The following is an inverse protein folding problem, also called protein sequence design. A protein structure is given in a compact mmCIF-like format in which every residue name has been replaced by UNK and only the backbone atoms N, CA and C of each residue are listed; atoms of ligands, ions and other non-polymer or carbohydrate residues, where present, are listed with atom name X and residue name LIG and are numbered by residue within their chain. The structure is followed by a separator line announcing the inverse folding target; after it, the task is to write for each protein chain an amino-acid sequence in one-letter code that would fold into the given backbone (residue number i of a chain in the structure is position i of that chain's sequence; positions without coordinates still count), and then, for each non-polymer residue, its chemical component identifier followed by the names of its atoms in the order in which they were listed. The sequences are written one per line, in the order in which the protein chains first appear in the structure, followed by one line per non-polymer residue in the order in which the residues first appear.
data_IF_255568480549
#
_entry.id   IF_255568480549
#
_cell.length_a   1.000
_cell.length_b   1.000
_cell.length_c   1.000
_cell.angle_alpha   90.00
_cell.angle_beta   90.00
_cell.angle_gamma   90.00
#
_symmetry.space_group_name_H-M   'P 1'
#
loop_
_entity.id
_entity.type
_entity.pdbx_description
1 polymer ?
#
# COMPACT_ATOMS: atom_id res chain seq x y z
N UNK A 1 1.60 -15.45 -19.00
CA UNK A 1 1.44 -14.01 -18.54
C UNK A 1 2.64 -13.55 -17.18
N UNK A 2 3.68 -13.56 -17.73
CA UNK A 2 5.30 -13.73 -17.17
C UNK A 2 5.79 -11.87 -17.37
N UNK A 3 5.11 -11.30 -17.92
CA UNK A 3 6.00 -10.08 -19.33
C UNK A 3 4.87 -8.57 -18.68
N UNK A 4 4.26 -8.47 -17.62
CA UNK A 4 3.62 -7.54 -17.31
C UNK A 4 3.75 -7.18 -15.72
N UNK A 5 4.68 -8.20 -15.33
CA UNK A 5 5.62 -7.87 -13.52
C UNK A 5 6.60 -6.83 -13.85
N UNK A 6 7.50 -7.04 -15.08
CA UNK A 6 8.99 -6.56 -15.44
C UNK A 6 8.49 -4.88 -16.13
N UNK A 7 7.89 -4.36 -15.08
CA UNK A 7 8.01 -2.67 -16.08
C UNK A 7 8.92 -1.87 -15.38
N UNK A 8 10.33 -1.95 -15.98
CA UNK A 8 11.44 -1.77 -15.45
C UNK A 8 11.54 0.34 -14.99
N UNK A 9 12.52 0.40 -13.91
CA UNK A 9 12.75 1.68 -13.79
C UNK A 9 12.05 3.20 -14.18
N UNK A 10 12.23 3.37 -12.70
CA UNK A 10 11.85 5.18 -12.57
C UNK A 10 10.64 5.52 -13.01
N UNK A 11 9.00 5.10 -12.77
CA UNK A 11 8.37 5.24 -13.10
C UNK A 11 8.19 6.90 -11.81
N UNK A 12 7.65 7.85 -12.70
CA UNK A 12 7.50 9.15 -12.33
C UNK A 12 6.05 8.62 -11.25
N UNK A 13 6.60 9.67 -10.12
CA UNK A 13 5.58 9.38 -8.67
C UNK A 13 6.13 9.43 -7.30
N UNK A 14 5.28 9.99 -6.58
CA UNK A 14 5.50 10.11 -5.10
C UNK A 14 6.73 8.74 -4.44
N UNK A 15 6.76 8.15 -5.15
CA UNK A 15 7.73 6.46 -4.56
C UNK A 15 8.89 6.54 -6.00
N UNK A 16 8.89 7.27 -6.93
CA UNK A 16 9.92 7.32 -7.62
C UNK A 16 11.78 7.04 -7.00
N UNK A 17 12.09 6.37 -7.22
CA UNK A 17 13.37 5.76 -6.74
C UNK A 17 13.35 4.86 -5.37
N UNK A 18 12.21 4.46 -4.64
CA UNK A 18 12.04 3.42 -3.89
C UNK A 18 12.31 2.39 -4.15
N UNK A 19 11.95 1.77 -5.24
CA UNK A 19 12.91 0.24 -5.85
C UNK A 19 13.75 0.12 -5.20
N UNK A 20 14.86 1.13 -5.77
CA UNK A 20 16.02 0.85 -5.65
C UNK A 20 16.68 1.07 -4.18
N UNK A 21 16.43 1.95 -3.67
CA UNK A 21 16.01 1.81 -1.87
C UNK A 21 16.05 0.49 -1.60
N UNK A 22 15.29 0.03 -1.78
CA UNK A 22 14.70 -1.19 -1.16
C UNK A 22 15.61 -2.17 -1.65
N UNK A 23 16.15 -2.68 -2.86
CA UNK A 23 17.02 -3.47 -3.07
C UNK A 23 17.85 -3.26 -2.51
N UNK A 24 18.74 -2.32 -2.69
CA UNK A 24 20.28 -1.64 -2.00
C UNK A 24 19.82 -1.98 -0.18
N UNK A 25 18.95 -1.79 0.28
CA UNK A 25 19.10 -2.44 1.70
C UNK A 25 18.31 -3.92 1.88
N UNK A 26 17.64 -4.42 1.41
CA UNK A 26 17.74 -5.78 1.27
C UNK A 26 18.76 -6.54 0.82
N UNK A 27 19.37 -6.54 0.41
CA UNK A 27 20.82 -6.69 -0.36
C UNK A 27 20.99 -8.26 -0.90
N UNK A 28 19.82 -8.71 -1.69
CA UNK A 28 19.40 -9.91 -2.15
C UNK A 28 20.73 -10.08 -3.83
N UNK A 29 21.33 -11.08 -2.95
CA UNK A 29 22.20 -11.19 -4.61
C UNK A 29 22.09 -12.81 -5.16
N UNK A 30 21.70 -12.79 -6.68
CA UNK A 30 22.15 -14.31 -6.94
C UNK A 30 23.61 -14.10 -7.55
N UNK A 31 24.65 -15.16 -7.75
CA UNK A 31 25.76 -15.31 -7.75
C UNK A 31 26.33 -14.79 -9.29
N UNK A 32 25.95 -13.48 -9.53
CA UNK A 32 26.59 -12.07 -9.65
C UNK A 32 25.75 -11.42 -10.24
N UNK A 33 24.09 -10.91 -9.90
CA UNK A 33 22.90 -9.36 -10.42
C UNK A 33 22.52 -9.53 -9.25
N UNK A 34 21.86 -8.49 -8.49
CA UNK A 34 21.44 -8.01 -7.76
C UNK A 34 19.44 -8.09 -8.23
N UNK A 35 19.11 -8.80 -7.56
CA UNK A 35 17.86 -9.27 -7.58
C UNK A 35 16.28 -8.43 -7.02
N UNK A 36 15.95 -7.81 -7.86
CA UNK A 36 14.74 -7.22 -7.47
C UNK A 36 13.68 -7.93 -6.41
N UNK A 37 13.06 -7.00 -5.21
CA UNK A 37 12.30 -7.86 -4.07
C UNK A 37 11.30 -8.16 -4.72
N UNK A 38 10.86 -8.10 -6.24
CA UNK A 38 9.38 -8.03 -6.74
C UNK A 38 9.55 -9.48 -7.26
N UNK A 39 11.28 -10.44 -7.43
CA UNK A 39 10.95 -12.22 -7.84
C UNK A 39 10.88 -12.51 -6.63
N UNK A 40 10.26 -13.52 -6.63
CA UNK A 40 10.49 -14.73 -5.79
C UNK A 40 11.32 -15.38 -4.97
N UNK A 41 13.09 -15.01 -6.14
CA UNK A 41 13.93 -16.16 -4.86
C UNK A 41 14.69 -14.81 -4.10
N UNK A 42 14.16 -13.69 -4.44
CA UNK A 42 14.40 -12.75 -3.34
C UNK A 42 13.93 -13.33 -2.03
N UNK A 43 12.35 -13.28 -1.78
CA UNK A 43 11.40 -14.17 -1.17
C UNK A 43 12.30 -15.43 -0.25
N UNK A 44 12.70 -16.05 -1.46
CA UNK A 44 13.17 -17.62 -0.58
C UNK A 44 14.39 -17.10 -0.06
N UNK A 45 15.44 -16.11 -0.64
CA UNK A 45 16.80 -15.96 0.08
C UNK A 45 16.25 -15.48 1.21
N UNK A 46 15.27 -14.53 1.82
CA UNK A 46 15.46 -14.04 2.95
C UNK A 46 14.80 -14.77 3.80
N UNK A 47 13.76 -15.82 3.39
CA UNK A 47 12.94 -16.71 3.98
C UNK A 47 14.33 -17.60 5.04
N UNK A 48 15.43 -18.05 3.92
CA UNK A 48 16.65 -18.89 4.90
C UNK A 48 17.57 -18.15 5.41
N UNK A 49 17.73 -16.44 5.16
CA UNK A 49 18.64 -15.89 5.82
C UNK A 49 18.23 -14.33 5.95
N UNK A 50 17.63 -14.44 7.10
CA UNK A 50 16.79 -13.29 7.47
C UNK A 50 17.61 -11.77 7.81
N UNK A 51 17.03 -10.43 7.35
CA UNK A 51 17.56 -9.69 7.82
C UNK A 51 17.68 -9.28 8.83
N UNK A 52 18.45 -8.61 9.15
CA UNK A 52 19.14 -8.20 11.03
C UNK A 52 19.13 -6.59 10.56
N UNK A 53 18.67 -5.96 11.75
CA UNK A 53 18.47 -4.37 11.94
C UNK A 53 18.37 -3.42 10.55
N UNK A 54 17.81 -3.93 9.42
CA UNK A 54 17.57 -2.88 8.52
C UNK A 54 16.05 -2.05 8.29
N UNK A 55 15.41 -1.94 9.71
CA UNK A 55 13.77 -1.46 9.64
C UNK A 55 14.61 0.14 9.84
N UNK A 56 14.99 0.79 10.68
CA UNK A 56 15.67 1.75 10.71
C UNK A 56 15.60 2.92 9.71
N UNK A 57 16.84 1.85 8.66
CA UNK A 57 17.58 2.48 7.46
C UNK A 57 17.06 2.64 6.49
N UNK A 58 16.10 1.83 6.51
CA UNK A 58 14.89 1.18 5.16
C UNK A 58 13.65 2.36 5.10
N UNK A 59 13.57 2.82 6.66
CA UNK A 59 11.92 3.46 6.67
C UNK A 59 12.61 4.71 6.66
N UNK A 60 13.94 5.03 6.74
CA UNK A 60 14.02 6.40 6.79
C UNK A 60 15.19 6.69 5.15
N UNK A 61 15.70 6.26 4.92
CA UNK A 61 15.95 6.64 3.37
C UNK A 61 14.76 6.21 2.57
N UNK A 62 13.67 5.52 2.51
CA UNK A 62 12.77 5.54 1.96
C UNK A 62 11.52 6.82 2.58
N UNK A 63 11.48 7.25 3.59
CA UNK A 63 10.83 8.46 4.14
C UNK A 63 11.18 9.98 3.44
N UNK A 64 12.92 9.73 3.19
CA UNK A 64 13.51 10.95 2.82
C UNK A 64 13.59 10.85 1.63
N UNK A 65 13.62 9.44 0.53
CA UNK A 65 12.81 9.47 -0.66
C UNK A 65 11.92 10.36 -1.18
N UNK A 66 10.80 9.78 -0.37
CA UNK A 66 9.00 10.68 -0.37
C UNK A 66 9.49 11.88 -0.45
N UNK A 67 9.80 12.46 0.17
CA UNK A 67 9.98 14.26 0.91
C UNK A 67 10.42 14.79 -0.73
N UNK A 68 11.54 14.13 -1.16
CA UNK A 68 12.39 14.48 -2.12
C UNK A 68 11.61 14.60 -3.53
N UNK A 69 11.14 13.70 -3.60
CA UNK A 69 10.16 13.63 -4.41
C UNK A 69 8.50 14.28 -4.83
N UNK A 70 8.37 14.57 -3.30
CA UNK A 70 7.05 15.34 -3.64
C UNK A 70 7.70 16.99 -3.64
N UNK A 71 8.78 17.42 -2.78
CA UNK A 71 10.09 18.84 -3.25
C UNK A 71 9.90 19.11 -4.33
N UNK A 72 10.73 17.86 -5.72
CA UNK A 72 10.46 17.63 -6.82
C UNK A 72 9.24 17.69 -7.29
N UNK A 73 8.31 17.79 -7.12
CA UNK A 73 7.10 16.97 -7.97
C UNK A 73 6.63 18.78 -8.96
N UNK A 74 6.01 17.86 -10.51
CA UNK A 74 5.67 18.81 -11.44
C UNK A 74 4.76 19.55 -11.18
N UNK A 75 3.55 18.88 -10.50
CA UNK A 75 1.99 19.40 -9.99
C UNK A 75 2.42 20.15 -8.35
N UNK A 76 2.03 21.81 -9.00
CA UNK A 76 2.21 22.26 -7.90
C UNK A 76 0.57 22.50 -7.40
N UNK A 77 -0.57 21.93 -7.51
CA UNK A 77 -1.83 22.17 -7.23
C UNK A 77 -1.94 21.07 -5.91
N UNK A 78 -2.86 21.13 -5.41
CA UNK A 78 -3.01 19.98 -4.02
C UNK A 78 -3.56 18.67 -4.77
N UNK A 79 -3.06 17.51 -4.09
CA UNK A 79 -3.60 16.48 -4.74
C UNK A 79 -5.31 16.21 -4.50
N UNK A 80 -5.28 15.03 -4.45
CA UNK A 80 -7.15 14.45 -4.80
C UNK A 80 -7.52 14.31 -2.98
N UNK A 81 -8.51 15.28 -3.06
CA UNK A 81 -9.60 14.69 -1.85
C UNK A 81 -10.13 13.40 -1.34
N UNK A 82 -9.83 12.51 -2.83
CA UNK A 82 -10.40 11.14 -2.29
C UNK A 82 -9.14 10.30 -1.77
N UNK A 83 -7.63 10.59 -1.43
CA UNK A 83 -6.77 10.41 -0.61
C UNK A 83 -7.44 9.71 0.47
N UNK A 84 -7.29 8.74 1.24
CA UNK A 84 -7.74 8.20 2.52
C UNK A 84 -8.91 8.64 2.92
N UNK A 85 -9.96 8.42 1.98
CA UNK A 85 -11.35 8.19 2.11
C UNK A 85 -11.60 7.14 2.55
N UNK A 86 -12.78 7.04 3.76
CA UNK A 86 -13.31 5.93 3.84
C UNK A 86 -14.61 5.50 3.44
N UNK A 87 -14.75 4.95 2.42
CA UNK A 87 -15.92 4.55 1.56
C UNK A 87 -16.11 3.06 0.63
N UNK A 88 -16.61 2.69 1.01
CA UNK A 88 -17.03 1.21 0.14
C UNK A 88 -17.62 1.36 -1.03
N UNK A 89 -16.65 1.39 -1.95
CA UNK A 89 -17.36 0.63 -3.43
C UNK A 89 -17.32 -0.29 -3.32
N UNK A 90 -18.68 -0.40 -3.99
CA UNK A 90 -19.64 -1.96 -4.21
C UNK A 90 -19.45 -1.97 -5.52
N UNK A 91 -19.11 -1.33 -6.11
CA UNK A 91 -19.64 -2.05 -7.67
C UNK A 91 -18.54 -2.53 -8.00
N UNK A 92 -18.51 -3.66 -9.49
CA UNK A 92 -17.68 -4.15 -9.94
C UNK A 92 -17.88 -4.20 -11.51
N UNK A 93 -16.94 -3.70 -12.26
CA UNK A 93 -16.97 -3.81 -13.53
C UNK A 93 -17.33 -5.45 -14.13
N UNK A 94 -18.49 -6.01 -14.80
CA UNK A 94 -19.00 -7.18 -14.96
C UNK A 94 -17.63 -7.40 -15.89
N UNK A 95 -16.52 -6.70 -16.76
CA UNK A 95 -15.24 -6.90 -17.31
C UNK A 95 -14.17 -7.68 -16.49
N UNK A 96 -14.19 -7.19 -15.12
CA UNK A 96 -12.93 -7.52 -14.22
C UNK A 96 -12.87 -9.08 -13.61
N UNK A 97 -11.87 -9.43 -13.75
CA UNK A 97 -11.36 -10.99 -14.05
C UNK A 97 -10.67 -11.14 -12.70
N UNK A 98 -10.06 -9.65 -11.99
CA UNK A 98 -9.17 -10.14 -10.72
C UNK A 98 -9.98 -10.61 -9.89
N UNK A 99 -9.64 -11.22 -9.59
CA UNK A 99 -9.70 -12.35 -7.91
C UNK A 99 -9.87 -11.46 -6.83
N UNK A 100 -8.93 -10.58 -6.59
CA UNK A 100 -8.76 -9.70 -5.29
C UNK A 100 -9.65 -8.77 -5.57
N UNK A 101 -10.27 -8.16 -6.42
CA UNK A 101 -10.86 -7.22 -6.56
C UNK A 101 -12.60 -7.85 -6.41
N UNK A 102 -12.29 -9.10 -6.94
CA UNK A 102 -13.78 -9.39 -6.62
C UNK A 102 -14.14 -9.83 -5.28
N UNK A 103 -13.16 -10.40 -4.43
CA UNK A 103 -13.38 -10.51 -2.89
C UNK A 103 -13.10 -8.94 -2.29
N UNK A 104 -12.30 -7.81 -2.88
CA UNK A 104 -12.55 -6.99 -2.02
C UNK A 104 -13.71 -6.34 -1.57
N UNK A 105 -14.67 -6.39 -3.15
CA UNK A 105 -16.28 -6.15 -3.31
C UNK A 105 -17.09 -7.23 -2.80
N UNK A 106 -16.88 -8.02 -2.67
CA UNK A 106 -17.46 -9.38 -1.58
C UNK A 106 -17.73 -8.90 -0.33
N UNK A 107 -16.18 -8.76 0.23
CA UNK A 107 -16.47 -8.03 1.88
C UNK A 107 -17.14 -7.03 1.91
N UNK A 108 -16.95 -5.87 1.19
CA UNK A 108 -17.56 -4.31 1.62
C UNK A 108 -19.45 -4.65 1.11
N UNK A 109 -19.61 -5.80 0.41
CA UNK A 109 -21.22 -5.95 -0.04
C UNK A 109 -21.79 -6.78 1.38
N UNK A 110 -21.05 -7.47 2.04
CA UNK A 110 -21.94 -8.10 3.25
C UNK A 110 -22.84 -7.03 3.59
N UNK A 111 -23.64 -7.53 4.00
CA UNK A 111 -25.12 -6.73 4.91
C UNK A 111 -24.45 -6.48 5.90
N UNK A 112 -24.55 -5.26 6.60
CA UNK A 112 -24.57 -4.97 7.70
C UNK A 112 -25.76 -5.24 9.05
N UNK A 113 -26.47 -5.62 8.84
CA UNK A 113 -27.79 -6.74 9.55
C UNK A 113 -27.34 -8.30 9.39
N UNK A 114 -26.38 -8.82 9.12
CA UNK A 114 -26.07 -10.00 8.90
C UNK A 114 -24.72 -9.68 9.84
N UNK A 115 -23.82 -9.32 9.30
CA UNK A 115 -22.30 -8.72 9.79
C UNK A 115 -22.28 -7.53 10.73
N UNK A 116 -22.69 -6.92 11.78
CA UNK A 116 -22.76 -5.78 12.52
C UNK A 116 -21.08 -5.07 11.48
N UNK A 117 -20.23 -5.51 11.95
CA UNK A 117 -18.54 -5.12 11.73
C UNK A 117 -18.87 -4.49 9.78
N UNK A 118 -19.27 -4.89 8.77
CA UNK A 118 -19.58 -5.08 7.82
C UNK A 118 -19.06 -3.74 7.68
N UNK A 119 -19.78 -2.74 8.26
CA UNK A 119 -19.97 -1.16 8.32
C UNK A 119 -18.46 -0.15 8.62
N UNK A 120 -17.44 -1.06 8.99
CA UNK A 120 -16.35 -0.87 9.58
C UNK A 120 -15.02 -1.10 8.10
N UNK A 121 -15.37 -1.90 6.93
CA UNK A 121 -14.75 -2.26 5.82
C UNK A 121 -14.94 -1.11 5.11
N UNK A 122 -13.87 -0.40 4.73
CA UNK A 122 -13.90 0.06 2.90
C UNK A 122 -12.77 -0.48 2.54
N UNK A 123 -12.80 -0.38 0.59
CA UNK A 123 -11.59 -0.94 -0.43
C UNK A 123 -11.37 -0.01 -0.98
N UNK A 124 -10.25 -0.47 -1.81
CA UNK A 124 -9.99 0.68 -2.42
C UNK A 124 -9.57 1.67 -2.55
N UNK A 125 -8.92 1.84 -1.37
CA UNK A 125 -8.84 3.21 -0.41
C UNK A 125 -7.55 4.16 -1.53
N UNK A 126 -7.47 5.07 -1.75
CA UNK A 126 -6.59 5.70 -2.50
C UNK A 126 -5.39 6.43 -0.87
N UNK A 127 -4.16 6.25 -1.83
CA UNK A 127 -3.28 7.38 -0.49
C UNK A 127 -2.47 8.20 -1.25
N UNK A 128 -2.03 8.44 -2.71
CA UNK A 128 -1.18 9.27 -3.38
C UNK A 128 -1.91 9.80 -4.34
N UNK A 129 -2.85 9.46 -4.99
CA UNK A 129 -3.47 10.25 -6.45
C UNK A 129 -3.37 11.88 -6.12
N UNK A 130 -2.62 12.22 -7.01
CA UNK A 130 -2.15 13.56 -7.20
C UNK A 130 -0.62 14.25 -6.87
N UNK A 131 -0.05 13.24 -5.34
CA UNK A 131 1.23 13.86 -4.84
C UNK A 131 1.88 14.31 -5.86
N UNK A 132 1.91 13.32 -6.99
CA UNK A 132 3.01 13.51 -8.05
C UNK A 132 2.79 14.72 -9.14
N UNK A 133 1.86 14.05 -9.79
CA UNK A 133 1.11 14.48 -10.68
C UNK A 133 -0.10 14.00 -11.28
N UNK A 134 -1.16 14.34 -11.84
CA UNK A 134 -2.25 13.98 -12.31
C UNK A 134 -2.43 12.55 -12.94
N UNK A 135 -1.67 11.73 -13.26
CA UNK A 135 -0.97 10.87 -14.17
C UNK A 135 -1.03 9.30 -13.12
N UNK A 136 0.00 10.10 -12.24
CA UNK A 136 0.69 8.68 -11.77
C UNK A 136 0.15 8.68 -10.44
N UNK A 137 0.73 7.39 -9.61
CA UNK A 137 0.47 6.76 -8.50
C UNK A 137 -1.33 6.73 -8.24
N UNK A 138 -1.96 6.69 -9.41
CA UNK A 138 -3.78 6.42 -9.43
C UNK A 138 -3.60 4.76 -8.42
N UNK A 139 -3.14 4.08 -9.07
CA UNK A 139 -2.90 2.82 -8.31
C UNK A 139 -2.63 2.22 -7.23
N UNK A 140 -2.32 3.32 -6.56
CA UNK A 140 -1.65 3.70 -4.74
C UNK A 140 -2.91 3.48 -4.43
N UNK A 141 -3.85 2.47 -4.01
CA UNK A 141 -4.37 2.05 -3.23
C UNK A 141 -4.54 1.08 -1.95
N UNK A 142 -4.82 0.99 -0.74
CA UNK A 142 -5.20 0.32 0.06
C UNK A 142 -6.40 -0.56 -0.31
N UNK A 143 -5.82 -1.94 -1.07
CA UNK A 143 -6.96 -2.89 -0.91
C UNK A 143 -8.22 -2.92 -0.12
N UNK A 144 -8.14 -3.20 1.43
CA UNK A 144 -9.26 -2.91 2.25
C UNK A 144 -8.81 -2.18 3.18
N UNK A 145 -9.18 -1.58 4.47
CA UNK A 145 -9.10 -1.05 5.54
C UNK A 145 -9.84 -1.57 6.19
N UNK A 146 -9.55 -1.60 7.56
CA UNK A 146 -11.01 -2.13 8.57
C UNK A 146 -10.62 -0.74 9.69
N UNK A 147 -11.71 -0.50 9.91
CA UNK A 147 -11.79 0.27 11.18
C UNK A 147 -11.98 -0.65 12.46
N UNK A 148 -10.87 -0.32 13.00
CA UNK A 148 -11.02 -1.02 14.65
C UNK A 148 -11.56 -0.35 15.90
N UNK A 149 -12.82 -0.14 15.89
CA UNK A 149 -13.63 0.98 16.44
C UNK A 149 -13.14 1.67 18.12
N UNK A 150 -12.23 2.41 18.87
CA UNK A 150 -11.98 2.23 20.06
C UNK A 150 -12.60 3.17 20.74
N UNK A 151 -11.83 4.38 21.67
CA UNK A 151 -12.87 5.43 21.88
C UNK A 151 -12.76 6.57 20.87
N UNK A 152 -12.71 6.35 20.20
CA UNK A 152 -12.71 6.80 18.96
C UNK A 152 -13.22 6.25 17.72
N UNK A 153 -14.07 6.36 16.53
CA UNK A 153 -14.36 5.81 15.36
C UNK A 153 -13.01 5.03 14.81
N UNK A 154 -12.42 6.13 14.30
CA UNK A 154 -11.27 5.74 13.60
C UNK A 154 -9.69 5.62 14.69
N UNK A 155 -9.85 5.30 15.90
CA UNK A 155 -8.51 5.31 16.73
C UNK A 155 -7.82 4.43 16.64
N UNK A 156 -8.00 2.80 15.78
CA UNK A 156 -7.10 2.22 15.30
C UNK A 156 -7.84 1.65 13.62
N UNK A 157 -6.65 1.65 12.91
CA UNK A 157 -7.24 1.29 11.31
C UNK A 157 -6.09 0.04 11.06
N UNK A 158 -6.46 -0.94 10.00
CA UNK A 158 -5.68 -1.98 9.68
C UNK A 158 -5.67 -1.86 7.77
N UNK A 159 -4.81 -1.48 7.57
CA UNK A 159 -4.06 -1.24 6.24
C UNK A 159 -3.73 -3.20 5.88
N UNK A 160 -4.81 -3.41 4.72
CA UNK A 160 -4.51 -4.61 4.28
C UNK A 160 -4.57 -4.71 2.98
N UNK A 161 -3.11 -5.06 2.72
CA UNK A 161 -2.80 -5.88 1.56
C UNK A 161 -3.66 -7.70 0.99
N UNK A 162 -4.11 -7.55 0.04
CA UNK A 162 -5.26 -8.78 0.03
C UNK A 162 -4.41 -9.44 -1.38
N UNK A 163 -4.11 -10.88 -0.70
CA UNK A 163 -3.34 -11.98 -1.88
C UNK A 163 -4.59 -13.24 -1.86
N UNK A 164 -4.80 -13.71 -3.18
CA UNK A 164 -5.97 -14.49 -3.20
C UNK A 164 -4.88 -15.85 -4.06
N UNK A 165 -3.80 -15.73 -4.47
CA UNK A 165 -3.36 -16.68 -4.90
C UNK A 165 -1.93 -16.61 -4.83
N UNK A 166 -0.67 -17.48 -5.67
CA UNK A 166 0.48 -17.28 -5.85
C UNK A 166 1.23 -16.75 -6.83
N UNK A 167 -0.08 -16.50 -7.80
CA UNK A 167 -0.04 -15.56 -9.15
C UNK A 167 0.45 -14.04 -8.55
N UNK A 168 -0.91 -13.45 -7.32
CA UNK A 168 -0.83 -12.29 -7.35
C UNK A 168 1.12 -12.08 -6.47
N UNK A 169 2.28 -12.19 -6.97
CA UNK A 169 3.27 -12.03 -6.19
C UNK A 169 3.45 -13.02 -4.74
N UNK A 170 4.20 -12.64 -3.91
CA UNK A 170 4.95 -13.15 -2.94
C UNK A 170 4.96 -12.78 -1.93
N UNK A 171 5.02 -13.52 -0.32
CA UNK A 171 5.25 -12.55 0.89
C UNK A 171 6.17 -11.22 0.77
N UNK A 172 7.40 -11.18 0.06
CA UNK A 172 7.94 -10.03 0.50
C UNK A 172 7.49 -9.46 0.21
N UNK A 173 7.03 -8.89 -1.44
CA UNK A 173 6.61 -8.31 -2.34
C UNK A 173 4.84 -7.51 -1.58
N UNK A 174 4.16 -8.14 -1.08
CA UNK A 174 2.97 -7.53 -0.29
C UNK A 174 3.35 -7.14 1.01
N UNK A 175 4.49 -7.46 1.89
CA UNK A 175 4.97 -7.08 3.05
C UNK A 175 5.44 -5.25 2.41
N UNK A 176 6.37 -5.29 1.52
CA UNK A 176 6.45 -4.10 0.95
C UNK A 176 5.45 -3.16 0.76
N UNK A 177 4.50 -3.63 -0.46
CA UNK A 177 3.15 -2.99 -0.53
C UNK A 177 2.71 -2.28 0.58
N UNK A 178 2.57 -2.95 1.60
CA UNK A 178 1.80 -2.24 2.92
C UNK A 178 2.71 -1.64 3.46
N UNK A 179 3.97 -1.58 3.76
CA UNK A 179 4.99 -0.99 4.19
C UNK A 179 4.81 0.42 3.52
N UNK A 180 5.12 0.83 2.21
CA UNK A 180 4.24 1.87 1.60
C UNK A 180 3.68 2.43 2.08
N UNK A 181 2.56 1.89 1.93
CA UNK A 181 0.83 2.63 2.53
C UNK A 181 1.12 3.37 3.79
N UNK A 182 2.04 2.18 5.21
CA UNK A 182 2.03 3.00 6.16
C UNK A 182 3.12 3.91 6.14
N UNK A 183 4.15 4.29 5.43
CA UNK A 183 4.55 5.29 4.91
C UNK A 183 3.99 6.66 4.66
N UNK A 184 3.07 6.35 3.05
CA UNK A 184 2.57 7.53 2.88
C UNK A 184 1.61 7.85 4.07
N UNK A 185 1.04 7.14 4.81
CA UNK A 185 0.17 7.75 5.56
C UNK A 185 0.89 9.04 6.85
N UNK A 186 2.41 8.02 7.29
CA UNK A 186 2.68 8.76 7.72
C UNK A 186 3.28 10.56 7.51
N UNK A 187 3.23 10.53 5.98
CA UNK A 187 3.83 11.37 5.26
C UNK A 187 2.72 12.37 5.08
N UNK A 188 1.23 11.98 4.82
CA UNK A 188 0.29 12.69 4.54
C UNK A 188 -0.36 13.56 6.11
N UNK A 189 -0.01 12.95 7.42
CA UNK A 189 -0.38 12.90 8.43
C UNK A 189 0.59 14.40 8.83
N UNK A 190 1.64 14.22 8.52
CA UNK A 190 2.52 14.95 8.64
C UNK A 190 2.34 16.50 8.12
N UNK A 191 2.23 16.25 6.90
CA UNK A 191 1.80 17.95 5.86
C UNK A 191 0.35 17.67 5.59
N UNK A 192 -0.75 17.16 6.65
CA UNK A 192 -1.96 17.80 6.44
C UNK A 192 -2.48 19.11 5.69
N UNK A 193 -1.52 20.23 6.41
CA UNK A 193 -1.96 21.69 5.66
C UNK A 193 -1.64 21.75 4.65
N UNK A 194 -0.09 21.18 4.07
CA UNK A 194 0.39 21.30 3.08
C UNK A 194 -0.15 20.61 1.65
N UNK A 195 -0.80 19.35 1.93
CA UNK A 195 -1.87 18.26 1.22
C UNK A 195 -3.61 19.09 0.96
N UNK A 196 -3.29 20.32 1.57
CA UNK A 196 -5.53 20.42 1.79
C UNK A 196 -5.81 19.00 2.26
N UNK A 197 -5.60 18.19 3.22
CA UNK A 197 -6.20 17.12 3.68
C UNK A 197 -6.80 17.86 4.91
N UNK A 198 -8.44 17.20 5.02
CA UNK A 198 -9.01 17.59 6.08
C UNK A 198 -10.00 16.28 6.91
N UNK A 199 -9.32 16.02 8.15
CA UNK A 199 -9.64 14.66 9.02
C UNK A 199 -10.73 14.30 8.84
N UNK A 200 -11.94 15.48 8.81
CA UNK A 200 -13.14 15.78 8.73
C UNK A 200 -13.77 14.65 7.71
N UNK A 201 -13.16 14.82 6.41
CA UNK A 201 -13.35 14.37 5.05
C UNK A 201 -12.11 12.83 5.06
N UNK A 202 -11.25 13.09 5.17
CA UNK A 202 -10.46 11.67 4.99
C UNK A 202 -10.00 10.96 6.57
N UNK A 203 -11.01 10.99 7.44
CA UNK A 203 -10.98 10.10 8.49
C UNK A 203 -9.92 9.01 8.96
N UNK A 204 -9.41 8.29 8.49
CA UNK A 204 -8.22 7.53 8.42
C UNK A 204 -6.74 8.79 9.06
N UNK A 205 -6.56 9.37 8.36
CA UNK A 205 -5.99 10.21 8.90
C UNK A 205 -5.74 10.61 10.62
N UNK A 206 -6.91 10.25 11.26
CA UNK A 206 -7.03 10.55 12.90
C UNK A 206 -6.38 9.42 13.70
N UNK A 207 -6.68 8.24 12.98
CA UNK A 207 -5.82 6.97 14.03
C UNK A 207 -4.69 6.98 14.50
N UNK A 208 -4.61 7.05 15.32
CA UNK A 208 -3.29 6.58 16.36
C UNK A 208 -2.48 5.60 16.27
N UNK A 209 -3.05 4.30 15.72
CA UNK A 209 -2.85 3.32 15.65
C UNK A 209 -3.20 2.79 13.70
N UNK A 210 -2.06 2.12 13.11
CA UNK A 210 -2.39 1.40 12.24
C UNK A 210 -1.45 0.28 12.09
N UNK A 211 -2.33 -0.70 11.83
CA UNK A 211 -1.91 -2.22 11.71
C UNK A 211 -1.46 -2.34 9.95
N UNK A 212 -0.41 -2.70 10.18
CA UNK A 212 -0.11 -3.20 8.48
C UNK A 212 0.13 -4.95 8.34
N UNK A 213 -0.99 -5.34 7.40
CA UNK A 213 -1.37 -6.60 7.47
C UNK A 213 -1.27 -7.14 5.83
N UNK A 214 -0.72 -8.47 5.56
CA UNK A 214 -0.94 -9.56 4.38
C UNK A 214 -2.00 -10.17 4.46
N UNK A 215 -3.18 -10.02 4.31
CA UNK A 215 -4.15 -11.17 3.93
C UNK A 215 -4.24 -12.15 2.70
N UNK A 216 -3.65 -13.38 3.23
CA UNK A 216 -3.43 -14.76 1.98
C UNK A 216 -3.85 -15.64 2.25
N UNK A 217 -4.07 -16.88 1.59
CA UNK A 217 -4.13 -18.02 1.69
C UNK A 217 -2.73 -18.61 2.45
N UNK A 218 -3.09 -19.75 3.41
CA UNK A 218 -1.92 -20.32 4.00
C UNK A 218 -0.68 -21.24 3.20
N UNK A 219 -1.23 -21.47 1.94
CA UNK A 219 -0.47 -21.38 0.75
C UNK A 219 0.63 -20.31 0.33
N UNK A 220 0.11 -19.12 0.14
CA UNK A 220 0.83 -17.57 -0.14
C UNK A 220 2.55 -17.50 0.15
N UNK A 221 2.04 -18.31 1.95
CA UNK A 221 3.45 -17.94 2.45
C UNK A 221 4.77 -19.30 2.53
N UNK A 222 4.31 -19.91 2.04
CA UNK A 222 5.08 -21.31 1.54
C UNK A 222 4.87 -22.24 2.49
#
# INVERSE_FOLDING_TARGET
MQDEILRDVDQNGILKGVDAIINKVIRVKSTNKAIHYRHKTACDQLHRVPLQNFAADLLTEVYAQIKTNWEGRPRKKPPSRENWRFQQNKNIDKKNKSLEIQLQRAIVKINSNMWPDAKNWANHVPTASGLWDHKCDKHRAIDLVHVCPGQNRYDSVEFIELKVDTKSGHPLYAAIEVLLYGLLYIFSRRHLKELEYDVTTQPLLQASKIHLVVLAPFEYYG
#
